data_IF_261562577203
#
_entry.id   IF_261562577203
#
_cell.length_a   1.000
_cell.length_b   1.000
_cell.length_c   1.000
_cell.angle_alpha   90.00
_cell.angle_beta   90.00
_cell.angle_gamma   90.00
#
_symmetry.space_group_name_H-M   'P 1'
#
loop_
_entity.id
_entity.type
_entity.pdbx_description
1 polymer ?
#
# COMPACT_ATOMS: atom_id res chain seq x y z
N UNK A 1 19.86 9.89 -13.05
CA UNK A 1 20.75 8.78 -12.84
C UNK A 1 20.08 7.88 -11.95
N UNK A 2 20.24 6.92 -12.55
CA UNK A 2 19.66 5.26 -11.74
C UNK A 2 20.25 5.13 -10.80
N UNK A 3 20.58 5.31 -9.14
CA UNK A 3 21.31 4.74 -8.58
C UNK A 3 20.24 3.34 -8.34
N UNK A 4 21.53 2.70 -8.37
CA UNK A 4 21.07 0.82 -7.49
C UNK A 4 20.60 1.15 -6.36
N UNK A 5 19.30 1.13 -6.69
CA UNK A 5 17.92 0.39 -5.54
C UNK A 5 18.29 -0.21 -5.22
N UNK A 6 18.44 -1.36 -3.88
CA UNK A 6 18.19 -2.83 -3.71
C UNK A 6 17.44 -2.86 -2.48
N UNK A 7 16.31 -3.76 -2.92
CA UNK A 7 14.94 -3.85 -2.68
C UNK A 7 14.74 -5.73 -2.11
N UNK A 8 14.08 -5.64 -1.43
CA UNK A 8 13.37 -7.50 -0.65
C UNK A 8 11.96 -7.25 -0.55
N UNK A 9 11.43 -8.39 -1.18
CA UNK A 9 10.02 -8.99 -0.92
C UNK A 9 9.91 -10.02 0.15
N UNK A 10 9.27 -9.00 1.50
CA UNK A 10 9.16 -9.79 2.61
C UNK A 10 7.69 -10.38 2.74
N UNK A 11 6.63 -10.41 1.43
CA UNK A 11 5.71 -10.89 1.48
C UNK A 11 5.70 -12.31 2.05
N UNK A 12 6.64 -13.12 2.07
CA UNK A 12 6.79 -14.47 2.70
C UNK A 12 6.66 -14.24 4.28
N UNK A 13 6.86 -13.11 4.70
CA UNK A 13 7.35 -13.69 6.22
C UNK A 13 5.60 -13.53 6.70
N UNK A 14 5.90 -14.25 7.99
CA UNK A 14 4.56 -14.58 8.93
C UNK A 14 3.59 -12.83 8.71
N UNK A 15 2.22 -13.19 8.48
CA UNK A 15 1.09 -12.20 8.84
C UNK A 15 1.09 -11.24 9.92
N UNK A 16 1.24 -10.28 10.62
CA UNK A 16 1.37 -9.41 11.62
C UNK A 16 0.01 -9.19 11.98
N UNK A 17 -0.44 -10.23 12.63
CA UNK A 17 -1.56 -10.11 13.94
C UNK A 17 -1.38 -9.55 14.87
N UNK A 18 -1.36 -7.65 14.81
CA UNK A 18 -1.28 -6.82 16.06
C UNK A 18 -2.55 -5.64 15.51
N UNK A 19 -2.57 -5.02 16.76
CA UNK A 19 -3.71 -4.04 16.40
C UNK A 19 -4.75 -4.01 15.45
N UNK A 20 -5.37 -3.50 14.78
CA UNK A 20 -6.92 -2.88 14.19
C UNK A 20 -6.82 -4.55 13.23
N UNK A 21 -5.78 -5.59 13.26
CA UNK A 21 -5.70 -6.84 12.14
C UNK A 21 -6.11 -7.53 12.76
N UNK A 22 -6.16 -7.64 14.27
CA UNK A 22 -6.81 -9.13 15.07
C UNK A 22 -8.37 -8.57 15.21
N UNK A 23 -8.86 -7.55 15.42
CA UNK A 23 -10.37 -7.56 14.97
C UNK A 23 -11.06 -7.63 13.93
N UNK A 24 -9.78 -7.06 12.62
CA UNK A 24 -10.13 -7.43 11.19
C UNK A 24 -10.42 -8.88 10.41
N UNK A 25 -9.37 -9.22 11.31
CA UNK A 25 -8.82 -10.72 10.76
C UNK A 25 -10.83 -11.98 10.63
N UNK A 26 -11.16 -11.07 10.89
CA UNK A 26 -12.54 -12.44 10.32
C UNK A 26 -13.11 -11.92 9.44
N UNK A 27 -12.91 -10.70 9.16
CA UNK A 27 -13.01 -10.20 7.73
C UNK A 27 -12.80 -10.67 6.36
N UNK A 28 -12.01 -11.49 6.60
CA UNK A 28 -10.86 -12.28 5.89
C UNK A 28 -11.41 -13.54 5.49
N UNK A 29 -12.13 -13.49 4.22
CA UNK A 29 -12.80 -14.13 4.14
C UNK A 29 -12.71 -15.82 3.62
N UNK A 30 -11.79 -15.80 2.22
CA UNK A 30 -11.21 -16.30 2.13
C UNK A 30 -9.40 -16.03 0.97
N UNK A 31 -8.17 -16.52 1.55
CA UNK A 31 -8.58 -18.08 2.18
C UNK A 31 -8.89 -18.36 3.83
N UNK A 32 -9.42 -19.45 3.86
CA UNK A 32 -10.00 -19.42 5.11
C UNK A 32 -8.66 -19.17 6.43
N UNK A 33 -7.59 -20.07 6.38
CA UNK A 33 -6.07 -19.65 7.05
C UNK A 33 -5.29 -19.68 6.15
N UNK A 34 -4.00 -18.67 6.66
CA UNK A 34 -2.86 -18.85 6.14
C UNK A 34 -1.90 -17.97 7.17
N UNK A 35 -0.82 -18.14 6.62
CA UNK A 35 0.23 -18.10 7.60
C UNK A 35 1.09 -16.39 7.60
N UNK A 36 1.21 -16.55 5.73
CA UNK A 36 2.00 -15.21 5.20
C UNK A 36 1.13 -14.44 4.39
N UNK A 37 1.94 -13.05 4.19
CA UNK A 37 0.81 -12.28 3.30
C UNK A 37 0.57 -12.65 2.24
N UNK A 38 1.77 -13.32 1.57
CA UNK A 38 2.07 -14.17 0.43
C UNK A 38 0.51 -15.11 0.16
N UNK A 39 0.25 -15.30 1.19
CA UNK A 39 -1.41 -16.13 0.64
C UNK A 39 -2.47 -15.63 0.10
N UNK A 40 -2.75 -13.93 0.71
CA UNK A 40 -3.45 -13.13 0.87
C UNK A 40 -3.32 -12.18 -0.89
N UNK A 41 -2.00 -13.08 -1.85
CA UNK A 41 -2.34 -12.17 -3.02
C UNK A 41 -2.44 -13.23 -4.03
N UNK A 42 -3.86 -13.17 -3.89
CA UNK A 42 -4.64 -14.35 -5.06
C UNK A 42 -5.51 -13.44 -5.56
N UNK A 43 -6.10 -14.08 -6.72
CA UNK A 43 -7.40 -13.60 -7.18
C UNK A 43 -8.94 -14.31 -6.46
N UNK A 44 -8.66 -15.34 -5.93
CA UNK A 44 -9.29 -15.85 -4.69
C UNK A 44 -9.60 -15.23 -3.43
N UNK A 45 -8.86 -14.36 -3.49
CA UNK A 45 -9.16 -13.82 -1.95
C UNK A 45 -10.91 -12.59 -1.65
N UNK A 46 -10.84 -13.30 -0.73
CA UNK A 46 -12.00 -12.24 -0.34
C UNK A 46 -12.11 -11.86 0.85
N UNK A 47 -12.99 -10.41 0.67
CA UNK A 47 -13.02 -9.90 1.86
C UNK A 47 -14.78 -9.77 2.12
N UNK A 48 -15.07 -9.62 3.46
CA UNK A 48 -16.40 -9.18 3.75
C UNK A 48 -16.83 -7.42 2.78
N UNK A 49 -17.48 -7.29 3.00
CA UNK A 49 -18.30 -5.84 2.50
C UNK A 49 -19.09 -5.28 3.41
N UNK A 50 -18.29 -3.88 3.75
CA UNK A 50 -19.25 -2.63 4.79
C UNK A 50 -21.03 -2.87 4.38
N UNK A 51 -21.81 -3.26 5.11
CA UNK A 51 -23.54 -2.93 4.88
C UNK A 51 -23.85 -2.20 5.92
N UNK A 52 -24.48 -0.81 5.20
CA UNK A 52 -25.56 -0.24 6.29
C UNK A 52 -26.41 -0.96 6.92
N UNK A 53 -27.03 -0.86 8.03
CA UNK A 53 -26.23 0.46 8.83
C UNK A 53 -24.95 -0.23 9.89
N UNK A 54 -24.05 -0.68 9.35
CA UNK A 54 -22.49 -1.24 9.78
C UNK A 54 -22.17 -2.21 10.31
N UNK A 55 -22.53 -3.11 9.56
CA UNK A 55 -21.44 -4.42 9.92
C UNK A 55 -20.80 -5.09 8.56
N UNK A 56 -20.02 -5.78 8.51
CA UNK A 56 -19.67 -6.13 7.80
C UNK A 56 -19.90 -7.45 7.14
N UNK A 57 -20.75 -7.70 6.00
CA UNK A 57 -21.38 -9.05 5.43
C UNK A 57 -20.22 -9.67 4.84
N UNK A 58 -21.05 -10.98 5.09
CA UNK A 58 -19.77 -12.47 4.53
C UNK A 58 -20.43 -13.14 3.48
N UNK A 59 -21.77 -12.66 3.23
CA UNK A 59 -22.94 -13.57 2.15
C UNK A 59 -22.49 -12.63 0.67
N UNK A 60 -21.91 -11.44 1.01
CA UNK A 60 -21.99 -10.76 -0.41
C UNK A 60 -20.10 -10.33 -0.55
N UNK A 61 -19.54 -11.39 -0.29
CA UNK A 61 -18.02 -10.97 -0.24
C UNK A 61 -17.27 -10.17 -1.57
N UNK A 62 -16.56 -9.15 -1.43
CA UNK A 62 -15.76 -8.18 -2.23
C UNK A 62 -14.73 -9.39 -2.58
N UNK A 63 -14.59 -9.51 -4.52
CA UNK A 63 -14.11 -10.21 -4.76
C UNK A 63 -12.42 -9.12 -5.25
N UNK A 64 -11.46 -9.88 -5.57
CA UNK A 64 -10.21 -9.01 -5.45
C UNK A 64 -9.62 -9.69 -6.74
N UNK A 65 -8.30 -8.40 -6.87
CA UNK A 65 -7.82 -9.00 -8.24
C UNK A 65 -5.73 -9.06 -7.57
N UNK A 66 -6.07 -9.46 -6.72
CA UNK A 66 -4.72 -9.34 -5.84
C UNK A 66 -3.51 -9.70 -5.91
N UNK A 67 -4.04 -10.86 -7.10
CA UNK A 67 -2.63 -11.84 -8.13
C UNK A 67 -1.82 -11.19 -8.74
N UNK A 68 -2.38 -9.64 -8.96
CA UNK A 68 -1.54 -8.60 -9.34
C UNK A 68 -0.02 -8.10 -9.15
N UNK A 69 -0.42 -8.38 -7.43
CA UNK A 69 1.15 -7.82 -6.79
C UNK A 69 2.03 -9.20 -6.44
N UNK A 70 1.68 -10.15 -6.94
CA UNK A 70 2.34 -11.31 -6.94
C UNK A 70 3.78 -11.40 -6.92
N UNK A 71 3.96 -11.25 -7.93
CA UNK A 71 5.74 -11.65 -8.36
C UNK A 71 6.40 -9.82 -8.70
N UNK A 72 6.83 -9.47 -7.89
CA UNK A 72 8.17 -8.15 -7.65
C UNK A 72 8.80 -8.76 -9.19
N UNK A 73 9.12 -7.70 -9.57
CA UNK A 73 9.91 -7.48 -11.21
C UNK A 73 11.18 -6.32 -10.92
N UNK A 74 10.61 -5.19 -10.32
CA UNK A 74 11.06 -3.78 -10.48
C UNK A 74 10.97 -3.19 -9.16
N UNK A 75 11.68 -2.41 -8.35
CA UNK A 75 11.18 -1.06 -7.92
C UNK A 75 12.00 0.10 -8.25
N UNK A 76 11.17 0.97 -8.34
CA UNK A 76 12.26 2.25 -8.97
C UNK A 76 11.82 3.47 -8.03
N UNK A 77 13.24 4.42 -7.89
CA UNK A 77 12.98 5.69 -7.03
C UNK A 77 13.27 6.99 -7.58
N UNK A 78 12.10 7.75 -7.83
CA UNK A 78 12.28 8.68 -8.88
C UNK A 78 12.28 9.88 -7.46
N UNK A 79 12.72 11.43 -8.08
CA UNK A 79 12.70 12.84 -7.52
C UNK A 79 11.75 13.25 -8.41
N UNK A 80 10.72 13.63 -7.74
CA UNK A 80 10.15 14.29 -8.73
C UNK A 80 9.57 15.81 -7.68
N UNK A 81 8.90 16.72 -8.88
CA UNK A 81 8.85 18.37 -8.32
C UNK A 81 7.33 18.34 -8.32
N UNK A 82 6.93 18.71 -7.25
CA UNK A 82 5.65 19.06 -7.16
C UNK A 82 5.26 20.38 -7.95
N UNK A 83 4.03 20.38 -8.52
CA UNK A 83 3.43 21.97 -9.44
C UNK A 83 3.16 22.53 -8.63
N UNK A 84 2.70 22.21 -7.29
CA UNK A 84 1.72 22.59 -5.97
C UNK A 84 2.27 23.32 -5.10
N UNK A 85 3.95 23.47 -5.28
CA UNK A 85 4.46 23.63 -4.03
C UNK A 85 6.15 23.82 -4.69
N UNK A 86 6.31 23.35 -5.74
CA UNK A 86 7.57 23.47 -6.00
C UNK A 86 8.62 22.42 -5.67
N UNK A 87 8.00 21.45 -4.42
CA UNK A 87 9.18 20.71 -3.18
C UNK A 87 9.55 19.45 -4.07
N UNK A 88 10.57 19.43 -4.32
CA UNK A 88 11.27 18.45 -4.75
C UNK A 88 10.82 17.22 -3.77
N UNK A 89 10.27 15.89 -4.73
CA UNK A 89 9.94 14.84 -3.19
C UNK A 89 9.92 13.54 -3.71
N UNK A 90 9.53 12.56 -3.06
CA UNK A 90 10.27 11.02 -3.71
C UNK A 90 8.61 10.02 -4.31
N UNK A 91 9.26 9.65 -5.69
CA UNK A 91 7.84 8.37 -5.97
C UNK A 91 8.99 7.20 -6.03
N UNK A 92 7.76 6.56 -5.59
CA UNK A 92 8.09 5.21 -5.48
C UNK A 92 7.23 4.25 -6.54
N UNK A 93 7.62 3.47 -7.29
CA UNK A 93 7.06 2.56 -8.53
C UNK A 93 7.80 1.18 -8.06
N UNK A 94 6.55 0.76 -8.09
CA UNK A 94 6.44 -1.05 -8.38
C UNK A 94 6.30 -1.79 -9.54
N UNK A 95 6.97 -2.56 -9.94
CA UNK A 95 6.09 -3.33 -11.13
C UNK A 95 5.94 -4.68 -10.47
N UNK A 96 4.84 -5.48 -11.15
CA UNK A 96 4.38 -6.73 -10.45
C UNK A 96 4.03 -7.63 -12.01
N UNK A 97 4.45 -8.77 -11.58
CA UNK A 97 3.86 -9.54 -12.87
C UNK A 97 2.90 -10.69 -12.00
N UNK A 98 1.50 -10.54 -12.33
CA UNK A 98 0.76 -11.12 -11.84
C UNK A 98 1.15 -13.13 -11.81
N UNK A 99 0.25 -13.51 -10.78
CA UNK A 99 0.85 -14.89 -10.09
C UNK A 99 0.22 -16.07 -10.78
N UNK A 100 -0.58 -15.73 -12.01
CA UNK A 100 -0.83 -17.00 -12.98
C UNK A 100 -1.12 -16.31 -14.34
N UNK A 101 -0.64 -15.13 -14.69
CA UNK A 101 -1.31 -14.66 -16.24
C UNK A 101 0.20 -14.03 -15.83
N UNK A 102 0.10 -13.28 -17.55
CA UNK A 102 1.47 -12.33 -18.06
C UNK A 102 1.13 -10.69 -17.71
N UNK A 103 -0.21 -10.59 -16.84
CA UNK A 103 -0.65 -9.43 -16.43
C UNK A 103 0.31 -8.50 -16.08
N UNK A 104 0.78 -7.76 -16.52
CA UNK A 104 2.00 -6.41 -15.77
C UNK A 104 0.94 -5.26 -14.73
N UNK A 105 1.32 -5.06 -13.86
CA UNK A 105 0.93 -4.35 -12.74
C UNK A 105 1.82 -3.19 -12.43
N UNK A 106 1.89 -1.80 -12.46
CA UNK A 106 2.65 -1.00 -11.54
C UNK A 106 1.61 -0.45 -10.08
N UNK A 107 2.42 -0.17 -9.10
CA UNK A 107 1.92 0.43 -7.93
C UNK A 107 2.78 1.81 -7.46
N UNK A 108 2.44 2.88 -8.34
CA UNK A 108 3.40 4.39 -8.08
C UNK A 108 2.29 4.78 -7.08
N UNK A 109 3.53 5.29 -6.40
CA UNK A 109 3.12 6.21 -4.78
C UNK A 109 3.58 7.08 -5.19
N UNK A 110 3.40 8.44 -4.83
CA UNK A 110 4.34 9.88 -5.34
C UNK A 110 4.18 10.74 -4.21
N UNK A 111 4.87 11.75 -4.52
CA UNK A 111 4.73 12.78 -3.45
C UNK A 111 4.96 12.90 -2.17
N UNK A 112 5.89 11.99 -1.70
CA UNK A 112 6.31 11.68 -0.46
C UNK A 112 7.52 12.51 -0.04
N UNK A 113 7.14 12.87 0.77
CA UNK A 113 8.23 13.92 1.68
C UNK A 113 8.74 12.47 2.92
N UNK A 114 10.11 12.14 2.43
CA UNK A 114 10.81 11.26 3.62
C UNK A 114 11.21 12.14 4.79
N UNK A 115 11.08 13.22 5.12
CA UNK A 115 11.24 13.74 6.50
C UNK A 115 10.44 12.91 7.52
N UNK A 116 8.90 13.73 6.71
CA UNK A 116 7.88 13.26 7.24
C UNK A 116 7.61 11.67 7.25
N UNK A 117 8.04 10.96 6.91
CA UNK A 117 8.31 9.57 6.82
C UNK A 117 8.92 8.73 8.62
N UNK A 118 7.91 8.05 9.29
CA UNK A 118 8.47 8.04 10.84
C UNK A 118 9.70 6.83 10.76
N UNK A 119 10.39 6.32 11.99
CA UNK A 119 11.10 5.52 11.91
C UNK A 119 10.96 4.76 13.27
N UNK A 120 10.12 3.59 12.89
CA UNK A 120 9.14 2.52 13.47
C UNK A 120 9.78 1.04 13.27
N UNK A 121 9.90 0.00 14.32
CA UNK A 121 10.02 -1.19 14.11
C UNK A 121 9.12 -1.64 12.91
N UNK A 122 9.52 -2.84 13.12
CA UNK A 122 8.40 -3.87 11.59
C UNK A 122 7.00 -3.84 13.04
N UNK A 123 7.70 -3.96 14.08
CA UNK A 123 6.45 -4.78 14.80
C UNK A 123 5.19 -3.47 15.27
N UNK A 124 5.99 -2.23 14.80
CA UNK A 124 5.20 -0.99 15.02
C UNK A 124 4.20 -0.31 13.60
N UNK A 125 4.63 -0.89 12.73
CA UNK A 125 3.73 -0.89 11.00
C UNK A 125 2.99 -0.61 11.20
N UNK A 126 1.86 -0.94 12.41
CA UNK A 126 0.58 -0.88 12.35
C UNK A 126 0.61 1.62 12.61
N UNK A 127 1.51 2.09 13.23
CA UNK A 127 1.96 3.61 13.28
C UNK A 127 2.65 4.32 12.44
N UNK A 128 2.64 3.32 11.48
CA UNK A 128 3.60 3.88 10.21
C UNK A 128 3.16 4.59 9.39
N UNK A 129 3.24 5.42 8.61
CA UNK A 129 2.65 7.10 7.97
C UNK A 129 1.51 5.78 6.66
N UNK A 130 0.52 6.44 6.46
CA UNK A 130 -0.35 5.80 5.65
C UNK A 130 -1.26 6.83 5.25
N UNK A 131 -1.99 6.34 4.05
CA UNK A 131 -2.48 7.11 2.99
C UNK A 131 -3.80 6.46 2.13
N UNK A 132 -4.35 6.75 1.76
CA UNK A 132 -5.40 5.94 0.61
C UNK A 132 -4.82 6.42 -0.44
N UNK A 133 -5.34 5.30 -1.50
CA UNK A 133 -5.25 4.88 -2.88
C UNK A 133 -5.87 6.51 -3.65
N UNK A 134 -5.13 6.78 -4.78
CA UNK A 134 -6.01 8.01 -5.46
C UNK A 134 -4.89 9.29 -5.23
N UNK A 135 -5.56 10.30 -5.99
CA UNK A 135 -4.86 11.84 -6.36
C UNK A 135 -5.35 12.73 -5.09
N UNK A 136 -4.73 13.58 -4.45
CA UNK A 136 -4.96 14.62 -3.50
C UNK A 136 -5.51 14.13 -2.28
N UNK A 137 -5.87 12.80 -2.09
CA UNK A 137 -6.47 11.88 -1.28
C UNK A 137 -5.71 12.52 0.07
N UNK A 138 -6.71 13.12 1.36
CA UNK A 138 -6.74 12.86 2.45
C UNK A 138 -6.16 11.84 3.09
N UNK A 139 -4.97 11.80 4.07
CA UNK A 139 -4.83 10.92 4.93
C UNK A 139 -5.87 9.79 5.86
N UNK A 140 -5.71 8.72 5.89
CA UNK A 140 -6.95 7.60 6.72
C UNK A 140 -7.30 8.23 7.84
N UNK A 141 -6.57 9.13 9.17
CA UNK A 141 -6.63 9.71 10.34
C UNK A 141 -5.88 11.22 9.71
N UNK A 142 -7.11 12.05 10.45
CA UNK A 142 -6.30 13.63 10.22
C UNK A 142 -7.43 14.23 11.21
N UNK A 143 -6.96 14.89 12.42
CA UNK A 143 -7.68 15.88 12.93
C UNK A 143 -8.35 17.21 11.89
N UNK A 144 -9.17 17.88 12.58
CA UNK A 144 -10.19 19.08 11.77
C UNK A 144 -9.27 20.22 11.41
N UNK A 145 -7.98 20.01 12.49
CA UNK A 145 -6.85 21.54 12.01
C UNK A 145 -6.02 20.73 11.06
N UNK A 146 -6.06 19.33 10.82
CA UNK A 146 -4.92 19.23 9.97
C UNK A 146 -5.84 19.56 8.36
N UNK A 147 -6.95 18.84 8.60
CA UNK A 147 -8.31 18.67 6.99
C UNK A 147 -7.94 20.33 6.79
N UNK A 148 -7.87 21.33 7.65
CA UNK A 148 -8.66 22.49 6.91
C UNK A 148 -6.99 23.05 6.49
N UNK A 149 -5.37 22.47 6.76
CA UNK A 149 -4.15 22.55 6.18
C UNK A 149 -3.88 21.70 4.69
N UNK A 150 -4.56 20.58 4.99
CA UNK A 150 -4.05 19.53 4.30
C UNK A 150 -5.19 19.67 2.50
N UNK A 151 -4.84 20.41 1.94
CA UNK A 151 -6.40 20.43 1.06
C UNK A 151 -5.73 19.45 0.04
N UNK A 152 -6.93 19.14 -0.55
CA UNK A 152 -6.40 18.11 -1.38
C UNK A 152 -6.44 18.88 -3.22
N UNK A 153 -6.60 20.09 -3.01
CA UNK A 153 -6.06 20.62 -4.49
C UNK A 153 -4.74 20.95 -4.20
N UNK A 154 -3.73 21.20 -3.59
CA UNK A 154 -2.03 21.44 -3.21
C UNK A 154 -1.38 20.34 -2.67
N UNK A 155 -1.96 19.22 -2.20
CA UNK A 155 -2.00 17.79 -1.82
C UNK A 155 -0.69 17.31 -3.00
N UNK A 156 0.57 17.47 -3.01
CA UNK A 156 1.25 16.49 -3.42
C UNK A 156 1.04 14.98 -3.71
N UNK A 157 0.43 14.30 -2.47
CA UNK A 157 0.41 12.98 -2.95
C UNK A 157 -0.22 12.21 -3.46
N UNK A 158 -0.32 10.71 -4.44
CA UNK A 158 -0.75 10.37 -5.15
C UNK A 158 -0.36 8.73 -4.93
N UNK A 159 -1.22 7.72 -4.89
CA UNK A 159 -1.24 6.60 -5.35
C UNK A 159 -1.92 5.62 -6.18
N UNK A 160 -1.42 5.21 -7.11
CA UNK A 160 -2.23 4.60 -8.53
C UNK A 160 -1.78 3.24 -9.13
N UNK A 161 -2.66 2.61 -9.26
CA UNK A 161 -2.44 0.99 -10.21
C UNK A 161 -2.55 1.18 -11.40
N UNK A 162 -1.73 1.03 -12.16
CA UNK A 162 -1.51 1.05 -13.81
C UNK A 162 -1.59 -0.30 -14.53
N UNK A 163 -2.03 -0.72 -15.54
CA UNK A 163 -1.31 -2.26 -16.05
C UNK A 163 -0.19 -1.93 -16.78
N UNK A 164 0.47 -2.70 -17.78
CA UNK A 164 1.31 -2.99 -18.47
C UNK A 164 1.62 -1.67 -19.78
N UNK A 165 0.47 -1.24 -19.82
CA UNK A 165 0.24 0.06 -20.81
C UNK A 165 0.19 1.37 -20.30
N UNK A 166 0.25 1.03 -18.46
CA UNK A 166 -0.05 2.57 -18.26
C UNK A 166 -1.51 3.22 -18.09
N UNK A 167 -2.26 2.27 -18.51
CA UNK A 167 -3.61 2.96 -18.23
C UNK A 167 -4.28 2.20 -16.45
N UNK A 168 -4.69 3.11 -16.04
CA UNK A 168 -5.54 3.16 -14.63
C UNK A 168 -6.29 1.85 -14.57
N UNK A 169 -5.87 1.48 -13.39
CA UNK A 169 -6.64 0.38 -12.67
C UNK A 169 -7.45 1.04 -11.92
N UNK A 170 -9.00 0.35 -11.14
CA UNK A 170 -9.88 0.40 -10.03
C UNK A 170 -8.69 -0.34 -9.03
N UNK A 171 -8.53 0.58 -8.51
CA UNK A 171 -7.95 0.04 -6.57
C UNK A 171 -8.47 -0.80 -6.18
N UNK A 172 -10.23 -0.05 -5.94
CA UNK A 172 -10.99 -1.12 -5.17
C UNK A 172 -11.63 -2.25 -5.75
N UNK A 173 -11.09 -2.28 -7.71
CA UNK A 173 -10.99 -4.19 -7.44
C UNK A 173 -10.33 -5.11 -8.02
N UNK A 174 -8.70 -4.11 -7.58
CA UNK A 174 -7.78 -4.92 -7.53
C UNK A 174 -7.67 -5.23 -6.00
N UNK A 175 -8.10 -4.26 -5.24
CA UNK A 175 -8.72 -4.80 -3.96
C UNK A 175 -7.43 -3.91 -2.64
N UNK A 176 -6.78 -3.03 -3.32
CA UNK A 176 -5.21 -2.10 -2.37
C UNK A 176 -5.97 -1.05 -2.26
N UNK A 177 -6.00 -0.69 -1.12
CA UNK A 177 -6.72 0.55 -0.12
C UNK A 177 -5.38 1.83 -0.06
N UNK A 178 -4.22 1.44 -0.16
CA UNK A 178 -3.27 2.35 -0.13
C UNK A 178 -1.99 1.79 0.78
N UNK A 179 -0.95 2.57 1.07
CA UNK A 179 0.68 1.96 1.94
C UNK A 179 0.94 2.29 3.24
N UNK A 180 1.00 1.32 3.94
CA UNK A 180 2.36 1.91 4.84
C UNK A 180 3.53 2.44 4.72
N UNK A 181 3.82 2.99 5.29
CA UNK A 181 5.49 3.56 4.95
C UNK A 181 6.23 4.33 6.20
N UNK A 182 7.23 3.07 6.75
CA UNK A 182 8.26 3.48 7.65
C UNK A 182 9.43 3.65 7.20
N UNK A 183 10.80 4.24 8.22
CA UNK A 183 12.03 3.58 7.98
C UNK A 183 12.36 2.64 9.04
N UNK A 184 13.12 1.70 8.87
CA UNK A 184 13.81 1.09 10.01
C UNK A 184 15.11 1.41 10.85
N UNK A 185 15.36 2.67 10.48
CA UNK A 185 16.74 3.01 10.94
C UNK A 185 16.56 4.82 10.57
N UNK A 186 17.92 5.29 11.98
CA UNK A 186 17.91 6.44 12.03
C UNK A 186 18.38 7.52 10.85
N UNK A 187 19.36 6.92 10.12
CA UNK A 187 19.58 7.19 9.19
C UNK A 187 18.50 7.53 7.88
N UNK A 188 17.67 6.52 7.99
CA UNK A 188 16.58 6.38 6.95
C UNK A 188 16.91 6.10 5.91
N UNK A 189 17.80 4.98 5.81
CA UNK A 189 18.58 4.42 4.71
C UNK A 189 17.57 2.59 4.01
N UNK A 190 16.90 2.08 5.48
CA UNK A 190 15.57 0.75 5.29
C UNK A 190 14.15 1.65 5.68
N UNK A 191 14.06 1.83 3.96
CA UNK A 191 12.31 1.65 3.95
C UNK A 191 11.62 0.83 3.50
N UNK A 192 10.35 0.68 4.89
CA UNK A 192 9.56 -0.18 4.47
C UNK A 192 8.14 0.14 4.19
N UNK A 193 7.69 -0.62 2.92
CA UNK A 193 6.30 -0.49 2.63
C UNK A 193 5.94 -1.89 2.58
N UNK A 194 4.22 -1.23 3.08
CA UNK A 194 3.01 -2.51 3.35
C UNK A 194 2.02 -1.95 2.67
N UNK A 195 1.56 -2.89 2.02
CA UNK A 195 0.29 -2.81 1.17
C UNK A 195 -0.80 -3.30 1.93
N UNK A 196 -1.97 -1.97 2.12
CA UNK A 196 -3.19 -2.48 2.75
C UNK A 196 -4.09 -3.01 1.94
N UNK A 197 -5.06 -4.06 1.96
CA UNK A 197 -5.95 -4.31 1.15
C UNK A 197 -7.31 -3.56 1.19
N UNK A 198 -8.53 -3.68 0.61
CA UNK A 198 -9.62 -3.14 0.49
C UNK A 198 -10.10 -2.84 1.97
N UNK A 199 -10.78 -1.62 2.18
CA UNK A 199 -11.09 -1.01 3.76
C UNK A 199 -9.77 -1.67 4.98
N UNK A 200 -8.79 -1.70 4.18
CA UNK A 200 -8.17 -2.07 5.43
C UNK A 200 -8.16 -3.34 6.32
N UNK A 201 -8.67 -4.36 5.40
CA UNK A 201 -9.05 -5.78 5.97
C UNK A 201 -7.62 -6.39 6.29
N UNK A 202 -6.40 -6.49 5.54
CA UNK A 202 -5.34 -7.08 5.42
C UNK A 202 -4.37 -6.07 5.06
N UNK A 203 -3.05 -6.86 5.92
CA UNK A 203 -1.84 -6.19 4.78
C UNK A 203 -1.30 -7.55 3.99
N UNK A 204 -1.34 -6.79 2.52
CA UNK A 204 -1.49 -7.76 1.33
C UNK A 204 0.32 -8.14 0.71
N UNK A 205 1.13 -7.58 1.50
CA UNK A 205 2.31 -7.28 0.69
C UNK A 205 3.41 -6.27 2.05
N UNK A 206 4.56 -6.61 2.10
CA UNK A 206 5.86 -5.97 2.76
C UNK A 206 6.99 -5.92 1.68
N UNK A 207 7.64 -4.59 1.54
CA UNK A 207 8.83 -4.45 0.96
C UNK A 207 9.96 -3.97 1.67
N UNK A 208 11.06 -3.99 1.40
CA UNK A 208 11.70 -3.22 2.06
C UNK A 208 12.99 -2.57 0.63
N UNK A 209 12.98 -1.19 0.86
CA UNK A 209 14.07 -0.90 0.08
C UNK A 209 15.31 -0.42 0.85
N UNK A 210 16.83 -0.45 0.42
CA UNK A 210 17.70 0.35 0.62
C UNK A 210 17.65 1.53 -0.37
N UNK A 211 17.62 2.64 0.50
CA UNK A 211 18.06 4.17 0.31
C UNK A 211 19.87 4.76 0.17
N UNK A 212 20.13 5.01 -0.73
CA UNK A 212 21.90 5.60 -0.45
C UNK A 212 21.70 6.88 0.23
#
# INVERSE_FOLDING_TARGET
MLSHLSYIDLSDQPYPVKGERQKKFKEIIYPSSFLKMRNLQSDSTLFATFTPPGYYNKKDPRKTELGRIYFLKNIELFEIKSNSNQQVLNEIQFTFLHKSTDEITKFVIGGLDFNLIPVLSESEANDAWKNSMGIGNHSFYETYSEHLKNKSLISPFYALLLDGQDKWLDSHKVGIDGPLIHFSDQDKKALHIWFLSFERHAIVGHYRMQIE
#
